data_IF_785749243829
#
_entry.id   IF_785749243829
#
_cell.length_a   1.000
_cell.length_b   1.000
_cell.length_c   1.000
_cell.angle_alpha   90.00
_cell.angle_beta   90.00
_cell.angle_gamma   90.00
#
_symmetry.space_group_name_H-M   'P 1'
#
loop_
_entity.id
_entity.type
_entity.pdbx_description
1 polymer ?
#
# COMPACT_ATOMS: atom_id res chain seq x y z
N UNK A 1 -6.97 -12.62 -8.93
CA UNK A 1 -7.41 -11.60 -8.20
C UNK A 1 -6.50 -10.71 -7.99
N UNK A 2 -6.03 -9.41 -8.45
CA UNK A 2 -5.10 -8.80 -8.41
C UNK A 2 -4.04 -8.69 -7.11
N UNK A 3 -3.43 -9.07 -6.68
CA UNK A 3 -2.67 -8.51 -5.70
C UNK A 3 -1.50 -8.08 -5.39
N UNK A 4 -1.94 -6.77 -5.82
CA UNK A 4 -1.98 -4.98 -5.19
C UNK A 4 -1.43 -4.75 -3.66
N UNK A 5 -0.64 -4.00 -3.90
CA UNK A 5 -0.81 -3.20 -2.63
C UNK A 5 -1.88 -2.51 -1.99
N UNK A 6 -2.55 -2.16 -2.25
CA UNK A 6 -4.20 -1.71 -2.13
C UNK A 6 -4.84 -2.45 -1.29
N UNK A 7 -4.66 -3.75 -1.53
CA UNK A 7 -5.43 -5.14 -1.37
C UNK A 7 -5.10 -5.08 -0.09
N UNK A 8 -3.75 -5.55 0.15
CA UNK A 8 -2.71 -5.76 1.11
C UNK A 8 -3.59 -4.77 2.53
N UNK A 9 -3.18 -3.69 2.17
CA UNK A 9 -3.20 -2.83 3.17
C UNK A 9 -4.79 -2.81 3.63
N UNK A 10 -5.91 -2.96 2.81
CA UNK A 10 -7.49 -3.15 2.51
C UNK A 10 -7.72 -4.82 2.96
N UNK A 11 -6.82 -5.37 3.32
CA UNK A 11 -7.32 -7.15 3.94
C UNK A 11 -6.78 -6.73 5.15
N UNK A 12 -5.59 -6.07 5.29
CA UNK A 12 -4.85 -6.29 6.72
C UNK A 12 -5.73 -5.18 7.95
N UNK A 13 -6.32 -4.10 7.50
CA UNK A 13 -6.69 -2.90 8.40
C UNK A 13 -8.46 -3.99 8.29
N UNK A 14 -8.95 -4.52 7.38
CA UNK A 14 -10.18 -4.69 7.17
C UNK A 14 -11.25 -3.98 6.82
N UNK A 15 -13.04 -4.19 7.06
CA UNK A 15 -14.01 -2.88 5.97
C UNK A 15 -14.35 -2.08 6.87
N UNK A 16 -13.69 -2.28 8.09
CA UNK A 16 -14.76 -1.46 9.14
C UNK A 16 -13.71 0.22 9.72
N UNK A 17 -13.02 0.41 9.90
CA UNK A 17 -12.46 1.92 10.04
C UNK A 17 -10.59 1.39 9.77
N UNK A 18 -10.13 2.84 8.71
CA UNK A 18 -8.68 2.68 8.13
C UNK A 18 -8.14 3.83 9.16
N UNK A 19 -7.67 3.17 10.42
CA UNK A 19 -6.64 4.17 10.99
C UNK A 19 -5.60 4.55 9.98
N UNK A 20 -4.85 5.74 10.93
CA UNK A 20 -3.61 6.08 10.09
C UNK A 20 -2.31 4.92 11.16
N UNK A 21 -2.35 5.25 12.13
CA UNK A 21 -1.64 3.95 13.34
C UNK A 21 -1.56 2.52 12.49
N UNK A 22 -2.73 1.85 12.25
CA UNK A 22 -2.93 0.53 11.37
C UNK A 22 -2.43 0.56 9.98
N UNK A 23 -2.49 1.52 9.91
CA UNK A 23 -1.91 1.45 7.62
C UNK A 23 -0.26 1.96 8.11
N UNK A 24 0.48 2.71 9.55
CA UNK A 24 1.55 2.92 9.59
C UNK A 24 2.25 1.19 9.86
N UNK A 25 1.35 0.53 10.74
CA UNK A 25 1.55 -0.80 11.38
C UNK A 25 2.18 -1.62 10.22
N UNK A 26 1.23 -1.64 9.08
CA UNK A 26 1.03 -2.58 7.85
C UNK A 26 2.26 -2.28 6.99
N UNK A 27 2.38 -1.05 7.00
CA UNK A 27 3.45 -0.68 5.74
C UNK A 27 4.82 -0.79 6.70
N UNK A 28 4.75 -0.85 7.91
CA UNK A 28 6.31 -1.03 8.09
C UNK A 28 6.47 -2.50 8.48
N UNK A 29 5.36 -3.64 8.38
CA UNK A 29 5.61 -4.46 8.25
C UNK A 29 6.13 -5.05 6.96
N UNK A 30 5.43 -4.41 5.82
CA UNK A 30 5.84 -4.51 4.26
C UNK A 30 7.48 -4.58 4.15
N UNK A 31 7.98 -3.43 4.55
CA UNK A 31 8.95 -2.75 4.82
C UNK A 31 10.06 -3.66 5.33
N UNK A 32 9.63 -4.45 7.06
CA UNK A 32 10.75 -5.40 7.14
C UNK A 32 10.42 -7.02 6.67
N UNK A 33 9.05 -7.04 6.21
CA UNK A 33 9.20 -8.37 5.01
C UNK A 33 10.22 -8.14 3.62
N UNK A 34 10.37 -6.97 2.97
CA UNK A 34 11.06 -6.55 2.53
C UNK A 34 10.13 -6.34 1.04
N UNK A 35 8.98 -6.43 1.53
CA UNK A 35 8.13 -6.07 0.18
C UNK A 35 8.11 -4.75 -0.14
N UNK A 36 8.13 -3.79 0.29
CA UNK A 36 8.77 -2.52 0.30
C UNK A 36 9.97 -1.90 0.86
N UNK A 37 10.70 -0.96 -0.13
CA UNK A 37 11.66 -0.37 0.51
C UNK A 37 11.63 0.82 1.67
N UNK A 38 12.69 0.65 2.58
CA UNK A 38 12.42 1.65 3.47
C UNK A 38 11.86 3.05 3.02
N UNK A 39 12.18 3.72 2.03
CA UNK A 39 12.17 4.75 1.35
C UNK A 39 10.84 5.08 0.80
N UNK A 40 10.36 4.29 0.01
CA UNK A 40 8.72 3.68 -0.01
C UNK A 40 7.63 4.04 1.00
N UNK A 41 8.01 3.18 2.02
CA UNK A 41 7.30 3.18 3.38
C UNK A 41 7.07 4.14 4.22
N UNK A 42 8.32 5.12 3.90
CA UNK A 42 8.30 6.68 4.58
C UNK A 42 8.03 7.45 3.82
N UNK A 43 7.93 7.73 2.44
CA UNK A 43 6.80 8.66 1.62
C UNK A 43 5.20 8.21 1.76
N UNK A 44 5.51 6.80 1.75
CA UNK A 44 3.69 6.30 2.28
C UNK A 44 3.14 6.59 3.33
N UNK A 45 4.11 6.65 4.90
CA UNK A 45 3.14 6.90 5.95
C UNK A 45 3.42 8.90 5.54
N UNK A 46 4.31 9.39 5.02
CA UNK A 46 4.06 10.74 5.21
C UNK A 46 2.93 11.35 4.20
N UNK A 47 2.30 10.89 3.27
CA UNK A 47 1.30 10.77 2.78
C UNK A 47 0.06 10.38 3.35
N UNK A 48 -0.09 9.66 3.82
CA UNK A 48 -0.85 9.09 5.08
C UNK A 48 -1.52 9.99 6.03
N UNK A 49 -0.55 10.60 6.58
CA UNK A 49 -0.37 11.74 7.43
C UNK A 49 -0.99 12.90 6.82
N UNK A 50 -0.83 13.33 5.55
CA UNK A 50 -0.89 14.19 4.88
C UNK A 50 -2.20 14.62 4.40
N UNK A 51 -3.04 13.27 3.94
CA UNK A 51 -4.61 13.07 3.87
C UNK A 51 -5.33 13.35 4.86
N UNK A 52 -4.84 12.62 6.33
CA UNK A 52 -5.51 12.79 7.51
C UNK A 52 -5.59 14.00 7.94
N UNK A 53 -4.64 14.85 7.61
CA UNK A 53 -4.60 16.13 8.45
C UNK A 53 -5.08 17.40 7.11
N UNK A 54 -4.97 16.98 5.94
CA UNK A 54 -5.98 17.80 5.01
C UNK A 54 -7.82 17.56 5.64
N UNK A 55 -7.66 16.17 6.34
CA UNK A 55 -9.51 15.92 6.54
C UNK A 55 -9.71 16.16 7.55
N UNK A 56 -9.57 17.49 8.09
CA UNK A 56 -9.93 18.37 9.25
C UNK A 56 -11.00 17.16 11.06
N UNK A 57 -10.80 16.40 10.56
CA UNK A 57 -11.79 15.66 11.84
C UNK A 57 -10.12 14.50 12.40
N UNK A 58 -9.89 15.20 13.68
CA UNK A 58 -9.12 14.06 14.66
C UNK A 58 -9.65 12.54 14.84
N UNK A 59 -10.15 12.33 14.15
CA UNK A 59 -10.87 10.59 14.06
C UNK A 59 -10.91 10.77 12.33
N UNK A 60 -10.43 11.35 11.70
CA UNK A 60 -10.64 10.97 10.02
C UNK A 60 -10.58 9.52 9.89
N UNK A 61 -11.07 8.91 9.76
CA UNK A 61 -11.05 7.23 8.59
C UNK A 61 -11.07 7.50 7.72
N UNK A 62 -9.28 6.88 6.98
CA UNK A 62 -9.37 6.72 5.59
C UNK A 62 -10.38 6.11 4.84
N UNK A 63 -10.40 6.39 3.59
CA UNK A 63 -11.33 5.43 2.83
C UNK A 63 -10.44 4.54 2.46
N UNK A 64 -10.92 3.55 1.81
CA UNK A 64 -10.71 2.93 0.84
C UNK A 64 -9.71 3.73 -0.40
N UNK A 65 -10.72 4.34 -0.86
CA UNK A 65 -10.38 5.67 -2.02
C UNK A 65 -8.90 6.46 -2.04
N UNK A 66 -8.88 6.95 -0.46
CA UNK A 66 -7.92 7.33 -0.15
C UNK A 66 -6.91 7.08 -0.27
N UNK A 67 -6.81 5.42 0.35
CA UNK A 67 -5.57 4.38 0.54
C UNK A 67 -4.93 4.46 -1.18
N UNK A 68 -6.06 3.92 -1.94
CA UNK A 68 -6.20 3.78 -3.34
C UNK A 68 -5.62 4.87 -4.10
N UNK A 69 -6.07 5.70 -3.94
CA UNK A 69 -5.35 7.28 -4.74
C UNK A 69 -3.84 7.43 -3.94
N UNK A 70 -3.44 7.38 -2.81
CA UNK A 70 -2.66 7.47 -2.39
C UNK A 70 -1.15 6.21 -3.08
N UNK A 71 -1.49 5.31 -2.60
CA UNK A 71 -0.63 4.28 -3.55
C UNK A 71 -0.56 4.06 -5.03
N UNK A 72 -1.33 4.65 -5.74
CA UNK A 72 -1.72 5.62 -7.55
C UNK A 72 -0.50 6.31 -7.15
N UNK A 73 -0.87 7.45 -6.52
CA UNK A 73 0.02 8.73 -6.48
C UNK A 73 1.55 8.79 -6.50
N UNK A 74 1.84 7.72 -5.94
CA UNK A 74 3.08 7.19 -5.74
C UNK A 74 3.83 5.95 -6.13
N UNK A 75 2.77 5.88 -7.32
CA UNK A 75 3.09 4.44 -8.08
C UNK A 75 4.04 3.61 -7.48
N UNK A 76 3.45 2.85 -6.48
CA UNK A 76 4.43 2.00 -5.97
C UNK A 76 4.16 0.36 -6.55
N UNK A 77 4.95 0.23 -6.64
CA UNK A 77 5.56 -1.79 -7.28
C UNK A 77 5.91 -2.48 -6.25
N UNK A 78 5.41 -3.21 -5.70
CA UNK A 78 5.64 -4.67 -4.66
C UNK A 78 6.63 -5.19 -5.57
N UNK A 79 6.97 -6.02 -4.48
CA UNK A 79 7.60 -7.34 -4.99
C UNK A 79 7.33 -8.06 -5.52
N UNK A 80 5.62 -8.39 -5.14
CA UNK A 80 4.91 -9.66 -5.37
C UNK A 80 4.55 -9.09 -7.14
N UNK A 81 4.01 -7.53 -7.43
CA UNK A 81 3.81 -7.31 -8.94
C UNK A 81 5.19 -7.49 -9.55
N UNK A 82 6.61 -7.29 -8.85
CA UNK A 82 7.83 -7.73 -9.76
C UNK A 82 7.83 -9.67 -9.90
N UNK A 83 7.84 -9.75 -9.27
CA UNK A 83 7.40 -11.59 -9.08
C UNK A 83 6.33 -12.32 -10.32
N UNK A 84 5.06 -11.26 -10.18
CA UNK A 84 4.24 -11.44 -11.15
C UNK A 84 5.05 -11.43 -12.88
N UNK A 85 5.22 -10.18 -12.67
CA UNK A 85 5.61 -9.82 -14.13
C UNK A 85 6.75 -10.77 -14.67
N UNK A 86 7.63 -11.30 -13.53
CA UNK A 86 8.48 -12.16 -13.99
C UNK A 86 7.88 -13.48 -14.26
N UNK A 87 6.91 -13.73 -13.82
CA UNK A 87 6.42 -15.16 -14.17
C UNK A 87 5.56 -15.05 -15.49
N UNK A 88 5.43 -13.86 -15.46
CA UNK A 88 4.84 -13.90 -16.92
C UNK A 88 5.71 -13.10 -18.27
N UNK A 89 7.12 -12.72 -18.10
CA UNK A 89 8.00 -13.20 -19.11
C UNK A 89 8.99 -14.12 -18.81
N UNK A 90 8.58 -15.29 -18.02
CA UNK A 90 9.33 -16.57 -18.15
C UNK A 90 7.82 -17.76 -18.92
N UNK A 91 6.56 -17.04 -19.09
CA UNK A 91 5.83 -18.21 -19.92
C UNK A 91 5.80 -17.05 -21.02
N UNK A 92 5.91 -16.05 -21.33
CA UNK A 92 6.53 -15.59 -22.98
C UNK A 92 8.03 -15.77 -23.47
N UNK A 93 8.72 -16.06 -23.04
CA UNK A 93 9.82 -16.96 -23.37
C UNK A 93 10.02 -18.05 -23.38
N UNK A 94 9.53 -19.03 -22.53
CA UNK A 94 9.48 -20.55 -23.01
C UNK A 94 8.39 -21.01 -24.04
N UNK A 95 7.97 -19.58 -25.00
CA UNK A 95 6.91 -19.80 -26.45
C UNK A 95 6.99 -19.75 -27.28
#
# INVERSE_FOLDING_TARGET
>A
MEFNLSNILLAGIGSLAFTYEKATEIIDELVKKGELTVKQGKELNEELKRKMTKNITKDALLTKEDVKEIIAELNLATKLDIEELKTRLDKLENK
#
